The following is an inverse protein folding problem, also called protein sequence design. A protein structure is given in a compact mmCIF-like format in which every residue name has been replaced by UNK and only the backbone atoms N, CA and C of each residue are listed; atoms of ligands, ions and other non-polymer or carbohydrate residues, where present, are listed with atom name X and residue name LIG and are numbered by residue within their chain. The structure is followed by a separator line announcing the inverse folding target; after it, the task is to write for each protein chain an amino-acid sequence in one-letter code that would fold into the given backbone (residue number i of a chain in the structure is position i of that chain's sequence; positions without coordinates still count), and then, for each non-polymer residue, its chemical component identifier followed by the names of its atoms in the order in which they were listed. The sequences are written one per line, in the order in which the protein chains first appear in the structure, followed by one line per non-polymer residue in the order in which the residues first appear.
data_IF_693661116134
#
_entry.id   IF_693661116134
#
_cell.length_a   1.000
_cell.length_b   1.000
_cell.length_c   1.000
_cell.angle_alpha   90.00
_cell.angle_beta   90.00
_cell.angle_gamma   90.00
#
_symmetry.space_group_name_H-M   'P 1'
#
loop_
_entity.id
_entity.type
_entity.pdbx_description
1 polymer ?
#
# COMPACT_ATOMS: atom_id res chain seq x y z
N UNK A 1 22.57 33.36 -42.05
CA UNK A 1 21.95 32.08 -43.08
C UNK A 1 21.13 31.33 -42.13
N UNK A 2 19.66 31.35 -41.59
CA UNK A 2 18.90 30.65 -40.15
C UNK A 2 19.44 29.97 -38.98
N UNK A 3 19.16 30.91 -38.02
CA UNK A 3 17.83 31.54 -37.53
C UNK A 3 16.89 30.30 -37.03
N UNK A 4 16.80 29.98 -35.64
CA UNK A 4 15.65 29.36 -35.01
C UNK A 4 15.77 29.47 -33.67
N UNK A 5 14.63 30.21 -33.21
CA UNK A 5 14.24 29.94 -31.91
C UNK A 5 13.17 29.23 -30.87
N UNK A 6 13.28 29.58 -29.60
CA UNK A 6 12.43 28.42 -29.22
C UNK A 6 12.10 29.49 -27.72
N UNK A 7 11.15 30.74 -27.86
CA UNK A 7 9.62 30.72 -27.28
C UNK A 7 9.96 29.88 -25.69
N UNK A 8 9.44 30.76 -24.53
CA UNK A 8 9.25 29.88 -23.64
C UNK A 8 7.46 30.19 -23.53
N UNK A 9 7.03 29.88 -22.30
CA UNK A 9 5.81 29.78 -21.55
C UNK A 9 5.55 29.44 -20.61
N UNK A 10 4.33 30.67 -19.89
CA UNK A 10 4.29 30.95 -18.41
C UNK A 10 3.40 29.93 -17.15
N UNK A 11 3.91 30.31 -16.11
CA UNK A 11 3.32 30.52 -15.12
C UNK A 11 1.77 29.57 -14.37
N UNK A 12 1.59 28.84 -13.77
CA UNK A 12 0.63 28.79 -12.62
C UNK A 12 -0.81 29.39 -12.81
N UNK A 13 -1.84 28.43 -13.00
CA UNK A 13 -3.03 28.54 -12.63
C UNK A 13 -3.64 28.18 -11.86
N UNK A 14 -4.01 28.54 -10.06
CA UNK A 14 -4.77 29.12 -9.17
C UNK A 14 -6.52 29.37 -10.04
N UNK A 15 -6.90 28.17 -9.12
CA UNK A 15 -8.46 28.07 -9.26
C UNK A 15 -8.91 28.29 -8.04
N UNK A 16 -9.51 29.52 -8.29
CA UNK A 16 -10.46 30.14 -6.82
C UNK A 16 -12.22 29.50 -7.10
N UNK A 17 -12.15 28.60 -5.67
CA UNK A 17 -13.83 28.66 -5.31
C UNK A 17 -14.68 29.65 -5.40
N UNK A 18 -15.89 30.28 -5.97
CA UNK A 18 -17.04 31.24 -5.88
C UNK A 18 -18.43 29.92 -6.45
N UNK A 19 -19.21 29.87 -6.41
CA UNK A 19 -20.53 30.13 -5.20
C UNK A 19 -21.16 30.78 -5.98
N UNK A 20 -22.21 30.35 -6.13
CA UNK A 20 -23.51 31.29 -6.89
C UNK A 20 -25.48 30.52 -6.45
N UNK A 21 -25.68 31.36 -5.78
CA UNK A 21 -27.04 31.12 -4.79
C UNK A 21 -28.23 31.63 -6.20
N UNK A 22 -29.13 30.68 -5.91
CA UNK A 22 -30.74 31.50 -6.10
C UNK A 22 -31.11 32.47 -7.13
N UNK A 23 -32.18 31.55 -7.62
CA UNK A 23 -33.27 32.86 -8.55
C UNK A 23 -34.57 32.35 -9.41
N UNK A 24 -35.41 32.55 -8.70
CA UNK A 24 -36.87 31.75 -9.24
C UNK A 24 -37.29 32.21 -10.26
N UNK A 25 -37.67 31.74 -11.41
CA UNK A 25 -38.51 31.90 -12.57
C UNK A 25 -40.39 32.59 -12.14
N UNK A 26 -40.16 34.00 -12.41
CA UNK A 26 -41.51 34.49 -12.84
C UNK A 26 -42.12 34.92 -14.41
N UNK A 27 -43.12 34.34 -14.73
CA UNK A 27 -43.86 34.76 -16.15
C UNK A 27 -44.25 36.23 -16.06
N UNK A 28 -44.22 36.57 -16.96
CA UNK A 28 -44.92 37.70 -17.72
C UNK A 28 -46.06 37.52 -18.81
N UNK A 29 -47.04 37.99 -18.30
CA UNK A 29 -48.40 38.53 -19.11
C UNK A 29 -48.15 39.07 -20.44
N UNK A 30 -49.57 38.92 -21.16
CA UNK A 30 -49.41 39.77 -22.23
C UNK A 30 -50.31 40.99 -22.48
N UNK A 31 -49.55 42.10 -23.67
CA UNK A 31 -50.63 43.19 -24.17
C UNK A 31 -49.65 44.37 -24.81
N UNK A 32 -49.34 44.79 -25.68
CA UNK A 32 -50.51 44.91 -27.42
C UNK A 32 -50.03 45.87 -27.94
N UNK A 33 -49.61 45.57 -29.31
CA UNK A 33 -49.61 46.66 -30.61
C UNK A 33 -48.75 47.23 -31.47
N UNK A 34 -48.72 47.17 -32.24
CA UNK A 34 -48.21 47.93 -33.19
C UNK A 34 -46.84 48.53 -33.47
N UNK A 35 -46.34 47.93 -34.62
CA UNK A 35 -45.56 48.44 -36.03
C UNK A 35 -45.21 47.72 -36.89
N UNK A 36 -45.04 47.72 -38.66
CA UNK A 36 -44.98 46.88 -38.91
C UNK A 36 -43.02 46.63 -39.63
N UNK A 37 -42.74 45.50 -39.90
CA UNK A 37 -41.38 45.42 -40.65
C UNK A 37 -41.50 44.15 -41.32
N UNK A 38 -41.62 43.29 -41.97
CA UNK A 38 -41.46 42.34 -42.76
C UNK A 38 -39.95 41.80 -42.68
N UNK A 39 -39.32 41.12 -41.85
CA UNK A 39 -38.38 40.73 -41.98
C UNK A 39 -38.47 39.05 -41.89
N UNK A 40 -37.90 38.34 -43.08
CA UNK A 40 -37.75 37.30 -43.55
C UNK A 40 -37.77 36.09 -42.31
N UNK A 41 -37.96 35.18 -41.77
CA UNK A 41 -37.77 34.12 -40.98
C UNK A 41 -36.75 33.44 -41.85
N UNK A 42 -35.77 33.70 -41.51
CA UNK A 42 -34.34 32.42 -41.87
C UNK A 42 -34.20 31.71 -40.20
N UNK A 43 -35.14 30.82 -40.70
CA UNK A 43 -34.78 29.56 -39.74
C UNK A 43 -33.53 29.09 -39.82
N UNK A 44 -32.55 29.25 -39.20
CA UNK A 44 -31.18 29.06 -39.02
C UNK A 44 -31.29 27.48 -38.26
N UNK A 45 -31.08 26.33 -39.15
CA UNK A 45 -31.27 25.08 -38.21
C UNK A 45 -30.28 25.05 -37.47
N UNK A 46 -30.12 25.18 -36.03
CA UNK A 46 -28.95 25.31 -35.13
C UNK A 46 -28.53 23.43 -35.47
N UNK A 47 -27.41 23.72 -35.98
CA UNK A 47 -26.88 22.26 -36.22
C UNK A 47 -26.42 21.76 -34.68
N UNK A 48 -26.93 20.84 -33.92
CA UNK A 48 -26.77 20.34 -32.23
C UNK A 48 -25.46 19.60 -32.89
N UNK A 49 -24.30 20.38 -32.29
CA UNK A 49 -23.06 19.48 -32.05
C UNK A 49 -22.94 18.66 -30.96
N UNK A 50 -23.16 17.06 -32.17
CA UNK A 50 -22.84 15.68 -30.27
C UNK A 50 -21.94 16.07 -29.60
N UNK A 51 -22.60 16.06 -28.70
CA UNK A 51 -21.48 16.41 -26.96
C UNK A 51 -21.68 15.00 -27.24
N UNK A 52 -19.80 14.53 -27.58
CA UNK A 52 -19.20 13.58 -27.31
C UNK A 52 -19.03 13.41 -26.09
N UNK A 53 -19.88 12.45 -25.30
CA UNK A 53 -19.91 12.25 -24.36
C UNK A 53 -18.47 11.26 -24.31
N UNK A 54 -17.40 11.46 -23.53
CA UNK A 54 -16.06 10.69 -23.10
C UNK A 54 -17.16 9.24 -22.96
N UNK A 55 -16.06 7.90 -23.83
CA UNK A 55 -16.35 7.15 -22.91
C UNK A 55 -15.87 6.57 -22.35
N UNK A 56 -16.73 6.66 -20.67
CA UNK A 56 -16.27 5.87 -19.33
C UNK A 56 -15.95 4.49 -19.20
N UNK A 57 -15.08 4.13 -19.35
CA UNK A 57 -14.69 2.45 -18.78
C UNK A 57 -14.69 2.44 -17.13
N UNK A 58 -14.63 1.01 -16.39
CA UNK A 58 -15.45 1.24 -14.96
C UNK A 58 -13.69 0.23 -14.76
N UNK A 59 -12.44 0.37 -14.03
CA UNK A 59 -11.58 -0.18 -13.90
C UNK A 59 -12.14 -1.12 -12.33
N UNK A 60 -12.18 -2.26 -11.99
CA UNK A 60 -12.64 -3.37 -11.18
C UNK A 60 -11.44 -4.28 -10.80
N UNK A 61 -10.42 -3.97 -9.73
CA UNK A 61 -9.72 -4.49 -9.06
C UNK A 61 -9.74 -5.62 -7.41
N UNK A 62 -9.28 -6.85 -7.85
CA UNK A 62 -9.47 -7.28 -6.47
C UNK A 62 -7.78 -7.26 -5.95
N UNK A 63 -7.67 -7.22 -4.75
CA UNK A 63 -6.71 -6.79 -3.97
C UNK A 63 -6.59 -8.08 -2.64
N UNK A 64 -5.91 -9.02 -2.57
CA UNK A 64 -5.47 -10.09 -1.63
C UNK A 64 -4.32 -9.98 -0.91
N UNK A 65 -4.67 -10.20 0.62
CA UNK A 65 -3.36 -10.52 1.70
C UNK A 65 -3.57 -11.38 2.71
N UNK A 66 -3.06 -12.40 2.46
CA UNK A 66 -2.62 -13.00 3.48
C UNK A 66 -1.38 -13.12 4.34
N UNK A 67 -0.28 -11.82 4.17
CA UNK A 67 1.07 -11.56 4.78
C UNK A 67 1.28 -12.15 5.77
N UNK A 68 0.47 -11.77 7.03
CA UNK A 68 0.06 -11.61 8.06
C UNK A 68 -0.90 -12.89 8.68
N UNK A 69 -1.02 -12.48 10.15
CA UNK A 69 -2.01 -13.23 10.73
C UNK A 69 -3.57 -12.45 10.08
N UNK A 70 -3.69 -11.72 9.58
CA UNK A 70 -4.85 -11.46 8.79
C UNK A 70 -5.16 -12.09 7.78
N UNK A 71 -6.25 -12.45 7.01
CA UNK A 71 -6.72 -12.46 6.12
C UNK A 71 -7.68 -10.80 5.43
N UNK A 72 -6.91 -10.71 4.07
CA UNK A 72 -7.40 -8.93 4.03
C UNK A 72 -7.83 -9.40 2.77
N UNK A 73 -9.04 -8.85 1.88
CA UNK A 73 -9.41 -8.33 0.60
C UNK A 73 -9.97 -7.58 0.52
N UNK A 74 -9.97 -6.80 -0.94
CA UNK A 74 -10.46 -5.75 -0.76
C UNK A 74 -10.76 -5.50 -2.40
N UNK A 75 -11.79 -5.26 -3.34
CA UNK A 75 -12.67 -4.99 -4.05
C UNK A 75 -12.71 -3.47 -4.20
N UNK A 76 -12.03 -2.78 -5.49
CA UNK A 76 -11.60 -1.69 -5.95
C UNK A 76 -12.57 -1.28 -7.22
N UNK A 77 -13.09 -0.43 -6.90
CA UNK A 77 -13.62 -0.04 -8.30
C UNK A 77 -13.53 1.28 -8.72
N UNK A 78 -13.28 2.00 -10.02
CA UNK A 78 -13.15 3.29 -10.40
C UNK A 78 -13.34 3.23 -11.87
N UNK A 79 -13.91 4.93 -12.04
CA UNK A 79 -14.12 5.22 -13.07
C UNK A 79 -12.90 6.11 -13.65
N UNK A 80 -12.87 5.55 -15.14
CA UNK A 80 -11.61 5.68 -16.01
C UNK A 80 -12.51 6.43 -17.36
N UNK A 81 -11.27 7.34 -17.98
CA UNK A 81 -11.37 7.86 -19.26
C UNK A 81 -10.83 6.88 -20.02
N UNK A 82 -11.07 7.26 -21.63
CA UNK A 82 -10.80 6.22 -22.65
C UNK A 82 -8.76 6.08 -22.39
N UNK A 83 -8.33 7.06 -21.91
CA UNK A 83 -6.60 7.39 -21.80
C UNK A 83 -6.56 6.27 -19.96
N UNK A 84 -7.01 5.92 -19.76
CA UNK A 84 -6.72 5.27 -18.34
C UNK A 84 -6.77 5.96 -16.82
N UNK A 85 -6.94 7.26 -17.09
CA UNK A 85 -7.25 8.36 -16.13
C UNK A 85 -8.21 8.27 -14.87
N UNK A 86 -8.52 8.30 -14.11
CA UNK A 86 -8.95 8.23 -13.24
C UNK A 86 -9.91 9.38 -12.82
N UNK A 87 -10.95 9.31 -12.99
CA UNK A 87 -12.17 10.29 -13.02
C UNK A 87 -12.98 10.67 -11.93
N UNK A 88 -12.93 9.91 -11.01
CA UNK A 88 -13.91 10.02 -9.73
C UNK A 88 -12.75 8.84 -8.61
N UNK A 89 -13.46 9.47 -7.55
CA UNK A 89 -12.68 9.19 -6.38
C UNK A 89 -12.88 7.18 -6.62
N UNK A 90 -11.94 6.19 -6.27
CA UNK A 90 -12.35 5.03 -6.02
C UNK A 90 -13.04 4.73 -5.13
N UNK A 91 -13.79 3.34 -5.42
CA UNK A 91 -14.92 2.65 -4.38
C UNK A 91 -14.29 1.80 -4.11
N UNK A 92 -13.90 1.18 -2.90
CA UNK A 92 -13.62 0.27 -1.87
C UNK A 92 -14.38 -0.60 -0.97
N UNK A 93 -14.67 -1.74 -0.84
CA UNK A 93 -14.84 -2.77 -0.19
C UNK A 93 -14.20 -3.39 0.26
N UNK A 94 -14.10 -4.11 1.61
CA UNK A 94 -13.16 -4.49 2.65
C UNK A 94 -13.42 -5.42 3.38
N UNK A 95 -12.97 -6.81 3.24
CA UNK A 95 -12.75 -7.87 4.46
C UNK A 95 -11.52 -7.87 5.07
N UNK A 96 -11.40 -7.55 6.36
CA UNK A 96 -9.72 -7.97 7.10
C UNK A 96 -9.85 -8.33 8.46
N UNK A 97 -9.83 -9.83 8.68
CA UNK A 97 -10.05 -10.77 9.49
C UNK A 97 -8.96 -11.53 10.16
N UNK A 98 -8.47 -11.30 11.58
CA UNK A 98 -8.00 -12.29 11.95
C UNK A 98 -8.00 -13.87 12.17
N UNK A 99 -8.01 -13.93 11.12
CA UNK A 99 -7.94 -15.64 10.44
C UNK A 99 -6.62 -16.57 10.69
N UNK A 100 -5.64 -16.24 11.61
CA UNK A 100 -4.77 -16.76 11.77
C UNK A 100 -3.96 -17.97 10.79
N UNK A 101 -4.17 -19.28 10.92
CA UNK A 101 -3.85 -20.40 10.58
C UNK A 101 -4.94 -20.95 9.31
N UNK A 102 -6.48 -20.52 9.72
CA UNK A 102 -7.50 -20.70 9.09
C UNK A 102 -7.59 -19.98 7.16
N UNK A 103 -6.88 -18.63 7.51
CA UNK A 103 -6.92 -18.01 6.05
C UNK A 103 -7.18 -18.50 4.90
N UNK A 104 -6.59 -19.48 4.30
CA UNK A 104 -7.71 -20.33 3.48
C UNK A 104 -8.36 -20.72 3.02
N UNK A 105 -9.28 -20.62 3.88
CA UNK A 105 -10.47 -21.42 4.24
C UNK A 105 -11.72 -19.81 4.22
N UNK A 106 -11.02 -18.61 4.46
CA UNK A 106 -11.91 -17.65 4.68
C UNK A 106 -11.88 -16.90 2.98
N UNK A 107 -10.24 -16.76 2.40
CA UNK A 107 -9.92 -16.02 1.64
C UNK A 107 -11.25 -16.05 0.19
N UNK A 108 -11.93 -17.42 -0.11
CA UNK A 108 -12.69 -17.06 -1.18
C UNK A 108 -13.85 -17.12 -0.75
N UNK A 109 -14.63 -17.31 0.40
CA UNK A 109 -15.44 -16.38 0.68
C UNK A 109 -15.92 -15.65 0.84
N UNK A 110 -14.41 -14.42 1.41
CA UNK A 110 -14.20 -12.74 1.33
C UNK A 110 -14.45 -12.15 -0.01
N UNK A 111 -13.86 -12.84 -1.06
CA UNK A 111 -13.86 -12.61 -2.27
C UNK A 111 -15.48 -12.40 -2.69
N UNK A 112 -16.23 -13.72 -2.85
CA UNK A 112 -17.72 -13.99 -2.92
C UNK A 112 -18.72 -12.65 -2.35
N UNK A 113 -18.38 -12.92 -0.77
CA UNK A 113 -19.54 -11.09 -0.66
C UNK A 113 -19.02 -10.18 -0.66
N UNK A 114 -17.77 -9.59 -1.31
CA UNK A 114 -17.57 -8.32 -1.90
C UNK A 114 -17.82 -8.52 -2.90
N UNK A 115 -17.82 -9.35 -4.10
CA UNK A 115 -18.48 -9.10 -5.26
C UNK A 115 -20.39 -9.21 -5.48
N UNK A 116 -20.63 -10.07 -4.18
CA UNK A 116 -22.18 -10.30 -4.27
C UNK A 116 -22.66 -8.54 -3.82
N UNK A 117 -21.81 -7.89 -2.25
CA UNK A 117 -21.95 -6.12 -2.06
C UNK A 117 -22.06 -5.67 -3.15
N UNK A 118 -20.81 -5.88 -4.24
CA UNK A 118 -20.71 -4.37 -5.42
C UNK A 118 -22.11 -4.87 -6.33
N UNK A 119 -22.72 -5.83 -6.35
CA UNK A 119 -23.25 -6.43 -7.60
C UNK A 119 -22.54 -7.07 -9.13
N UNK A 120 -21.34 -7.17 -8.95
CA UNK A 120 -20.20 -7.32 -9.77
C UNK A 120 -20.48 -8.79 -9.81
N UNK A 121 -20.15 -9.44 -11.31
CA UNK A 121 -19.43 -10.84 -11.22
C UNK A 121 -17.70 -10.77 -11.16
N UNK A 122 -17.42 -12.08 -10.72
CA UNK A 122 -15.83 -12.25 -10.91
C UNK A 122 -15.26 -11.96 -12.22
N UNK A 123 -16.20 -11.64 -13.32
CA UNK A 123 -15.76 -12.31 -14.91
C UNK A 123 -15.70 -9.94 -15.17
N UNK A 124 -16.32 -9.57 -14.17
CA UNK A 124 -15.83 -8.07 -14.09
C UNK A 124 -14.75 -7.68 -13.81
N UNK A 125 -13.45 -8.16 -13.34
CA UNK A 125 -12.57 -8.06 -12.77
C UNK A 125 -11.67 -7.65 -14.23
N UNK A 126 -10.91 -6.46 -14.20
CA UNK A 126 -9.75 -6.57 -14.84
C UNK A 126 -8.55 -6.72 -14.47
N UNK A 127 -7.90 -6.76 -12.91
CA UNK A 127 -6.58 -7.61 -12.74
C UNK A 127 -7.01 -8.10 -10.92
N UNK A 128 -6.24 -9.00 -10.78
CA UNK A 128 -6.14 -9.17 -9.26
C UNK A 128 -4.60 -8.81 -8.75
N UNK A 129 -4.64 -8.17 -7.33
CA UNK A 129 -3.59 -7.80 -7.04
C UNK A 129 -3.27 -8.66 -5.92
N UNK A 130 -2.43 -9.10 -5.25
CA UNK A 130 -2.01 -10.18 -3.80
C UNK A 130 -0.98 -9.22 -3.24
N UNK A 131 -0.69 -9.49 -2.30
CA UNK A 131 0.64 -9.44 -1.35
C UNK A 131 2.18 -10.62 -1.65
N UNK A 132 2.99 -9.90 -2.96
CA UNK A 132 3.48 -11.16 -3.04
C UNK A 132 4.86 -11.18 -1.50
N UNK A 133 5.04 -9.94 -0.68
CA UNK A 133 5.69 -10.03 0.33
C UNK A 133 6.42 -9.32 0.37
N UNK A 134 7.50 -9.67 1.80
CA UNK A 134 7.38 -10.43 2.70
C UNK A 134 7.17 -10.79 3.72
N UNK A 135 6.63 -11.96 4.40
CA UNK A 135 5.97 -12.59 5.02
C UNK A 135 5.52 -13.42 5.75
N UNK A 136 4.51 -13.72 6.42
CA UNK A 136 4.43 -15.52 6.34
C UNK A 136 4.69 -16.85 5.37
N UNK A 137 5.23 -17.44 5.43
CA UNK A 137 5.51 -18.28 4.13
C UNK A 137 4.62 -19.06 3.74
N UNK A 138 3.23 -19.77 4.49
CA UNK A 138 2.32 -19.97 4.25
C UNK A 138 1.30 -19.39 3.72
N UNK A 139 1.06 -18.12 4.66
CA UNK A 139 0.26 -16.88 3.91
C UNK A 139 0.28 -16.65 2.48
N UNK A 140 1.47 -16.42 2.50
CA UNK A 140 2.62 -15.39 0.83
C UNK A 140 1.63 -16.63 0.14
N UNK A 141 1.88 -18.36 -0.06
CA UNK A 141 1.28 -18.87 -1.19
C UNK A 141 -0.06 -19.29 -1.27
N UNK A 142 -0.62 -19.14 0.06
CA UNK A 142 -2.12 -18.81 -0.03
C UNK A 142 -2.65 -17.18 -1.33
N UNK A 143 -2.35 -16.18 -0.50
CA UNK A 143 -2.89 -15.31 -1.75
C UNK A 143 -2.20 -16.20 -3.12
N UNK A 144 -1.01 -16.03 -3.28
CA UNK A 144 -0.54 -16.19 -4.50
C UNK A 144 -1.27 -17.11 -5.70
N UNK A 145 -1.40 -18.43 -5.00
CA UNK A 145 -2.03 -19.16 -5.23
C UNK A 145 -3.48 -19.20 -5.66
N UNK A 146 -3.88 -18.53 -4.97
CA UNK A 146 -5.83 -17.88 -5.23
C UNK A 146 -5.67 -16.66 -6.19
N UNK A 147 -4.92 -15.48 -6.16
CA UNK A 147 -4.70 -14.67 -6.90
C UNK A 147 -3.95 -15.73 -8.73
N UNK A 148 -3.20 -16.24 -8.67
CA UNK A 148 -3.21 -17.18 -9.85
C UNK A 148 -3.96 -17.59 -10.23
N UNK A 149 -4.59 -18.86 -9.84
CA UNK A 149 -5.61 -19.83 -9.73
C UNK A 149 -7.16 -18.93 -10.35
N UNK A 150 -7.44 -17.62 -9.66
CA UNK A 150 -9.11 -16.56 -10.42
C UNK A 150 -7.98 -16.15 -11.83
N UNK A 151 -6.86 -15.53 -11.46
CA UNK A 151 -6.10 -14.57 -12.86
C UNK A 151 -6.45 -15.66 -13.83
N UNK A 152 -6.00 -16.82 -13.74
CA UNK A 152 -5.39 -18.39 -15.20
C UNK A 152 -7.20 -18.73 -15.51
N UNK A 153 -7.87 -18.75 -14.51
CA UNK A 153 -9.82 -18.74 -14.93
C UNK A 153 -10.22 -17.80 -15.42
N UNK A 154 -9.88 -16.48 -15.58
CA UNK A 154 -10.71 -15.47 -16.02
C UNK A 154 -9.49 -14.66 -16.92
N UNK A 155 -8.45 -15.49 -17.57
CA UNK A 155 -7.39 -14.84 -18.05
C UNK A 155 -6.74 -13.35 -18.26
N UNK A 156 -7.11 -12.61 -16.73
CA UNK A 156 -6.50 -11.61 -16.16
C UNK A 156 -5.19 -11.50 -15.78
N UNK A 157 -4.79 -10.17 -16.34
CA UNK A 157 -3.08 -9.76 -15.58
C UNK A 157 -3.20 -9.93 -14.04
N UNK A 158 -1.66 -10.37 -13.20
CA UNK A 158 -2.03 -10.05 -12.34
C UNK A 158 -1.08 -8.82 -11.42
N UNK A 159 -1.29 -8.39 -10.30
CA UNK A 159 -0.69 -7.08 -9.71
C UNK A 159 0.28 -7.54 -8.34
N UNK A 160 2.02 -8.10 -8.01
CA UNK A 160 2.32 -8.09 -6.99
C UNK A 160 2.99 -6.79 -6.71
N UNK A 161 2.10 -6.75 -5.48
CA UNK A 161 2.77 -5.61 -4.80
C UNK A 161 3.67 -5.82 -3.08
N UNK A 162 4.57 -5.55 -3.12
CA UNK A 162 5.38 -5.95 -1.73
C UNK A 162 4.76 -5.89 -0.41
N UNK A 163 4.55 -6.27 0.77
CA UNK A 163 3.98 -5.87 1.44
C UNK A 163 4.75 -4.84 2.66
N UNK A 164 6.07 -4.59 2.43
CA UNK A 164 6.29 -3.42 3.06
C UNK A 164 5.78 -2.10 2.11
N UNK A 165 5.50 -1.74 1.24
CA UNK A 165 5.10 -1.31 0.68
C UNK A 165 3.72 -0.20 0.50
N UNK A 166 2.77 -1.87 1.15
CA UNK A 166 1.60 -1.79 1.48
C UNK A 166 1.38 -0.81 2.98
N UNK A 167 2.53 -1.39 3.69
CA UNK A 167 2.73 -0.55 5.08
C UNK A 167 3.06 0.97 4.59
N UNK A 168 3.50 1.32 4.11
CA UNK A 168 4.05 3.04 3.41
C UNK A 168 3.04 3.19 3.16
N UNK A 169 2.29 2.84 1.82
CA UNK A 169 1.08 3.26 1.66
C UNK A 169 -0.16 3.53 2.71
N UNK A 170 -0.40 2.34 3.70
CA UNK A 170 -0.95 2.62 4.96
C UNK A 170 -0.79 3.98 5.76
N UNK A 171 0.53 3.98 5.80
CA UNK A 171 0.75 5.13 6.84
C UNK A 171 0.53 6.52 5.83
N UNK A 172 0.74 6.38 4.37
CA UNK A 172 0.34 7.68 3.75
C UNK A 172 -0.87 7.89 4.04
N UNK A 173 -1.87 6.46 3.81
CA UNK A 173 -3.34 7.01 3.95
C UNK A 173 -4.11 7.42 5.02
N UNK A 174 -3.60 6.88 6.48
CA UNK A 174 -3.57 7.95 7.33
C UNK A 174 -2.98 9.19 8.07
N UNK A 175 -1.97 9.32 7.14
CA UNK A 175 -1.32 10.85 7.62
C UNK A 175 -0.63 11.18 5.87
N UNK A 176 -0.94 11.93 5.10
CA UNK A 176 -0.54 12.28 3.91
C UNK A 176 0.61 13.23 3.99
N UNK A 177 1.18 13.36 4.97
CA UNK A 177 2.40 13.90 5.49
C UNK A 177 3.37 13.09 5.59
N UNK A 178 3.35 11.71 5.64
CA UNK A 178 4.14 10.66 5.49
C UNK A 178 4.72 10.29 4.30
N UNK A 179 5.89 11.04 3.76
CA UNK A 179 6.41 11.09 2.18
C UNK A 179 7.54 10.30 2.47
N UNK A 180 8.23 10.18 3.70
CA UNK A 180 9.36 9.19 3.62
C UNK A 180 9.25 8.08 5.04
N UNK A 181 8.89 6.87 4.38
CA UNK A 181 8.60 5.88 5.65
C UNK A 181 9.57 4.52 5.03
N UNK A 182 10.10 4.30 6.80
CA UNK A 182 10.69 3.12 6.51
C UNK A 182 9.73 2.08 7.33
N UNK A 183 9.62 1.47 6.05
CA UNK A 183 8.66 -0.06 6.44
C UNK A 183 9.34 -1.07 6.90
N UNK A 184 8.92 -1.63 8.30
CA UNK A 184 9.42 -2.53 8.91
C UNK A 184 8.44 -3.49 10.01
N UNK A 185 8.48 -4.84 9.96
CA UNK A 185 7.99 -5.96 10.29
C UNK A 185 8.17 -7.05 10.73
N UNK A 186 8.35 -7.39 12.45
CA UNK A 186 8.60 -8.39 12.51
C UNK A 186 8.92 -9.42 11.79
N UNK A 187 10.44 -10.26 11.50
CA UNK A 187 9.95 -11.46 10.41
C UNK A 187 10.46 -12.60 11.34
N UNK A 188 10.10 -12.77 12.75
CA UNK A 188 10.29 -13.59 13.58
C UNK A 188 11.96 -14.19 14.06
N UNK A 189 12.24 -15.02 14.79
CA UNK A 189 13.89 -15.15 14.56
C UNK A 189 14.70 -14.10 15.35
N UNK A 190 14.22 -13.05 15.62
CA UNK A 190 14.72 -11.64 15.96
C UNK A 190 15.48 -10.67 14.98
N UNK A 191 14.78 -11.06 13.54
CA UNK A 191 14.79 -10.60 12.43
C UNK A 191 13.73 -9.49 12.07
N UNK A 192 14.13 -8.47 11.36
CA UNK A 192 13.43 -7.60 10.64
C UNK A 192 13.14 -7.34 9.04
N UNK A 193 11.72 -7.38 8.55
CA UNK A 193 11.71 -7.13 7.51
C UNK A 193 11.32 -5.92 7.15
N UNK A 194 12.77 -5.14 6.35
CA UNK A 194 12.40 -3.64 6.18
C UNK A 194 12.70 -3.28 5.06
N UNK A 195 12.24 -2.12 4.34
CA UNK A 195 12.15 -1.22 2.96
C UNK A 195 12.20 0.27 3.54
N UNK A 196 13.03 1.36 2.72
CA UNK A 196 12.51 2.70 2.44
C UNK A 196 12.05 2.93 1.09
N UNK A 197 11.20 4.14 1.79
CA UNK A 197 10.16 4.38 0.28
C UNK A 197 10.08 5.72 0.71
N UNK A 198 10.30 6.80 -0.70
CA UNK A 198 9.54 8.51 -0.92
C UNK A 198 8.54 8.51 -1.42
N UNK A 199 8.10 8.70 -1.15
CA UNK A 199 6.49 9.62 -2.07
C UNK A 199 7.21 10.71 -2.64
N UNK A 200 6.56 10.45 -3.75
CA UNK A 200 6.76 11.02 -5.08
C UNK A 200 5.39 11.74 -5.91
N UNK A 201 5.14 13.47 -5.28
CA UNK A 201 3.98 14.26 -5.11
C UNK A 201 3.74 14.23 -6.66
N UNK A 202 4.60 14.24 -7.87
CA UNK A 202 4.77 15.11 -8.96
C UNK A 202 4.55 13.63 -9.74
N UNK A 203 4.44 12.20 -9.28
CA UNK A 203 3.89 10.98 -10.14
C UNK A 203 3.03 10.71 -9.31
N UNK A 204 2.99 11.19 -8.09
CA UNK A 204 1.36 10.10 -7.25
C UNK A 204 1.84 8.45 -7.16
N UNK A 205 3.56 8.87 -6.73
CA UNK A 205 3.80 6.90 -6.38
C UNK A 205 4.88 7.28 -5.78
N UNK A 206 5.25 5.80 -4.90
CA UNK A 206 6.44 5.56 -4.26
C UNK A 206 7.36 5.02 -4.96
N UNK A 207 8.73 6.18 -4.69
CA UNK A 207 10.13 5.41 -5.07
C UNK A 207 11.21 4.69 -3.90
N UNK A 208 11.28 3.65 -4.78
CA UNK A 208 12.12 2.69 -3.32
C UNK A 208 13.66 3.14 -3.10
N UNK A 209 13.76 3.74 -1.84
CA UNK A 209 15.40 3.83 -2.14
C UNK A 209 16.00 3.18 -1.24
N UNK A 210 15.40 1.73 -0.57
CA UNK A 210 16.02 0.38 -0.25
C UNK A 210 14.94 -0.20 -0.60
N UNK A 211 15.50 -1.87 -1.40
CA UNK A 211 14.75 -3.01 -1.53
C UNK A 211 14.54 -3.45 -0.13
N UNK A 212 13.80 -4.75 -0.25
CA UNK A 212 13.18 -5.26 0.85
C UNK A 212 14.27 -5.90 1.41
N UNK A 213 14.56 -5.74 2.67
CA UNK A 213 15.44 -6.51 2.92
C UNK A 213 15.26 -7.23 4.52
N UNK A 214 16.54 -8.78 5.08
CA UNK A 214 16.10 -9.05 6.11
C UNK A 214 17.22 -8.99 7.04
N UNK A 215 17.06 -8.36 7.93
CA UNK A 215 18.19 -7.37 9.22
C UNK A 215 17.72 -7.85 10.30
N UNK A 216 19.01 -7.52 11.73
CA UNK A 216 18.45 -8.23 12.55
C UNK A 216 18.20 -6.28 13.16
N UNK A 217 17.39 -5.74 14.31
CA UNK A 217 17.38 -4.22 14.62
C UNK A 217 18.37 -3.60 14.81
N UNK A 218 19.45 -4.25 14.73
CA UNK A 218 20.95 -3.52 15.25
C UNK A 218 21.19 -2.90 13.70
N UNK A 219 21.19 -3.52 12.99
CA UNK A 219 21.82 -3.66 11.60
C UNK A 219 21.14 -3.20 11.04
N UNK A 220 19.42 -3.00 10.62
CA UNK A 220 18.86 -1.44 10.23
C UNK A 220 19.08 -0.32 9.81
N UNK A 221 19.08 0.23 8.37
CA UNK A 221 20.05 1.25 8.59
C UNK A 221 18.84 2.19 8.25
N UNK A 222 19.17 3.22 9.59
CA UNK A 222 18.48 4.64 9.93
C UNK A 222 18.31 5.67 8.73
N UNK A 223 17.45 6.33 8.38
CA UNK A 223 17.36 7.33 7.51
C UNK A 223 17.88 8.33 8.54
N UNK A 224 18.54 9.34 7.62
CA UNK A 224 19.26 10.69 8.28
C UNK A 224 17.99 11.19 8.51
N UNK A 225 17.65 11.57 6.89
CA UNK A 225 16.20 12.92 7.14
C UNK A 225 15.37 12.25 7.85
N UNK A 226 14.03 13.05 7.73
CA UNK A 226 13.15 12.59 8.87
C UNK A 226 12.40 11.72 8.26
N UNK A 227 11.60 10.42 8.88
CA UNK A 227 10.76 9.41 8.38
C UNK A 227 9.94 9.16 9.37
N UNK A 228 8.59 8.37 8.75
CA UNK A 228 7.64 7.77 9.41
C UNK A 228 7.96 6.09 9.74
N UNK A 229 8.47 5.83 10.80
CA UNK A 229 8.94 4.32 10.90
C UNK A 229 6.91 3.56 10.90
N UNK A 230 6.88 2.91 9.68
CA UNK A 230 5.68 2.04 9.62
C UNK A 230 5.55 0.19 9.57
N UNK A 231 4.64 0.20 10.69
CA UNK A 231 4.55 -1.51 10.64
C UNK A 231 4.67 -1.90 12.69
N UNK A 232 4.83 -3.28 12.74
CA UNK A 232 4.65 -3.92 13.43
C UNK A 232 6.52 -4.13 14.10
N UNK A 233 7.48 -3.56 13.70
CA UNK A 233 8.45 -3.99 14.26
C UNK A 233 9.27 -2.84 15.67
N UNK A 234 8.74 -1.64 15.60
CA UNK A 234 8.42 -0.73 16.86
C UNK A 234 7.70 -1.80 17.89
N UNK A 235 6.95 -2.61 17.99
CA UNK A 235 6.39 -2.83 18.78
C UNK A 235 6.69 -4.26 19.11
N UNK A 236 7.31 -5.04 18.90
CA UNK A 236 8.13 -6.26 18.50
C UNK A 236 9.43 -6.71 19.56
N UNK A 237 10.30 -5.14 19.19
CA UNK A 237 11.83 -4.81 19.44
C UNK A 237 11.68 -3.95 20.45
N UNK A 238 10.69 -3.02 20.66
CA UNK A 238 10.89 -1.63 21.40
C UNK A 238 12.10 -0.98 21.63
N UNK A 239 13.04 -0.76 22.49
CA UNK A 239 14.41 -0.26 22.19
C UNK A 239 15.11 -0.72 22.09
N UNK A 240 14.93 -2.25 21.28
CA UNK A 240 16.03 -3.06 20.55
C UNK A 240 16.26 -2.31 19.48
N UNK A 241 15.27 -1.40 18.80
CA UNK A 241 15.07 -0.88 17.30
C UNK A 241 15.49 0.29 17.28
N UNK A 242 16.53 0.71 17.17
CA UNK A 242 17.45 1.90 16.93
C UNK A 242 16.23 3.36 16.48
N UNK A 243 15.41 2.38 14.97
CA UNK A 243 14.85 3.73 14.11
C UNK A 243 13.75 4.03 14.80
N UNK A 244 13.01 3.13 15.90
CA UNK A 244 12.03 3.64 16.80
C UNK A 244 12.20 4.72 17.22
N UNK A 245 13.16 5.03 17.83
CA UNK A 245 13.39 6.37 18.43
C UNK A 245 14.10 7.23 17.48
N UNK A 246 14.82 7.38 16.64
CA UNK A 246 15.20 8.15 15.69
C UNK A 246 13.88 8.72 14.45
N UNK A 247 12.82 7.95 14.40
CA UNK A 247 12.03 8.02 13.78
C UNK A 247 11.10 9.49 14.32
N UNK A 248 10.32 10.04 13.56
CA UNK A 248 9.78 11.53 14.06
C UNK A 248 8.23 11.25 14.08
N UNK A 249 7.61 9.86 13.64
CA UNK A 249 6.68 9.46 14.30
C UNK A 249 6.93 7.62 13.62
N UNK A 250 6.24 7.27 14.86
CA UNK A 250 5.98 5.65 14.88
C UNK A 250 4.74 4.85 14.35
N UNK A 251 3.73 4.80 13.51
CA UNK A 251 2.74 4.15 13.43
C UNK A 251 2.72 2.88 12.95
N UNK A 252 2.44 2.22 14.11
CA UNK A 252 1.81 0.96 14.63
C UNK A 252 0.61 0.38 13.90
N UNK A 253 -0.34 0.82 13.12
CA UNK A 253 -1.18 0.67 12.63
C UNK A 253 -1.02 0.34 11.05
N UNK A 254 0.09 0.75 10.87
CA UNK A 254 0.58 0.52 9.63
C UNK A 254 1.07 -0.62 9.38
N UNK A 255 -0.35 -1.53 9.11
CA UNK A 255 0.10 -3.01 8.85
C UNK A 255 -0.22 -3.32 7.60
N UNK A 256 0.66 -4.49 6.91
CA UNK A 256 -0.28 -4.89 5.52
C UNK A 256 -2.11 -5.07 5.68
N UNK A 257 -2.80 -4.81 4.62
CA UNK A 257 -4.21 -4.45 4.30
C UNK A 257 -4.59 -4.51 2.85
N UNK A 258 -5.48 -5.22 2.40
CA UNK A 258 -6.04 -5.09 1.40
C UNK A 258 -6.46 -3.76 0.88
N UNK A 259 -6.85 -2.89 1.29
CA UNK A 259 -7.36 -1.65 1.17
C UNK A 259 -6.10 -0.84 0.57
N UNK A 260 -5.14 0.10 1.08
CA UNK A 260 -3.90 0.45 0.45
C UNK A 260 -3.14 -0.68 -0.65
N UNK A 261 -3.19 -2.22 -0.36
CA UNK A 261 -2.75 -2.89 -1.16
C UNK A 261 -3.27 -2.52 -2.85
N UNK A 262 -4.73 -2.20 -2.71
CA UNK A 262 -5.66 -2.03 -3.62
C UNK A 262 -5.21 -0.35 -4.67
N UNK A 263 -5.38 0.53 -3.86
CA UNK A 263 -4.69 1.49 -4.13
C UNK A 263 -3.04 1.70 -5.13
N UNK A 264 -2.32 1.12 -4.34
CA UNK A 264 -0.75 1.05 -4.77
C UNK A 264 -1.13 0.09 -6.00
N UNK A 265 -1.92 -1.13 -6.15
CA UNK A 265 -2.14 -2.01 -7.26
C UNK A 265 -2.67 -1.72 -8.59
N UNK A 266 -3.70 -0.31 -7.73
CA UNK A 266 -4.57 0.60 -9.17
C UNK A 266 -3.21 1.13 -10.03
N UNK A 267 -2.49 1.62 -9.39
CA UNK A 267 -1.74 2.52 -10.04
C UNK A 267 -0.42 1.48 -10.56
N UNK A 268 0.23 0.95 -10.31
CA UNK A 268 0.75 -0.15 -10.59
C UNK A 268 0.17 -0.94 -12.26
N UNK A 269 -1.00 -1.26 -11.91
CA UNK A 269 -2.18 -1.77 -13.51
C UNK A 269 -2.07 -0.33 -14.29
N UNK A 270 -2.61 0.55 -14.12
CA UNK A 270 -2.79 1.81 -15.20
C UNK A 270 -1.37 2.14 -15.36
N UNK A 271 -0.26 1.91 -15.02
CA UNK A 271 1.63 1.66 -15.08
C UNK A 271 1.72 0.70 -16.14
N UNK A 272 1.19 -0.33 -16.16
CA UNK A 272 1.13 -1.65 -17.09
C UNK A 272 1.92 -2.76 -16.04
N UNK A 273 2.76 -2.60 -14.56
CA UNK A 273 3.32 -3.06 -14.03
C UNK A 273 2.55 -4.05 -13.22
N UNK A 274 2.36 -5.01 -14.10
CA UNK A 274 1.05 -6.85 -14.36
C UNK A 274 2.44 -7.58 -14.61
N UNK A 275 1.88 -8.70 -14.20
CA UNK A 275 2.77 -10.02 -14.82
C UNK A 275 1.72 -10.97 -15.21
N UNK A 276 2.12 -11.75 -16.33
CA UNK A 276 0.96 -13.11 -16.48
C UNK A 276 0.90 -13.67 -15.39
N UNK A 277 -0.53 -14.63 -15.13
CA UNK A 277 -0.78 -15.51 -13.76
C UNK A 277 -0.26 -16.87 -13.68
N UNK A 278 0.95 -17.39 -14.79
CA UNK A 278 1.91 -17.93 -14.57
C UNK A 278 3.27 -17.90 -13.93
N UNK A 279 2.84 -16.61 -13.66
CA UNK A 279 4.58 -15.53 -13.53
C UNK A 279 4.16 -15.19 -12.15
N UNK A 280 2.55 -14.89 -11.46
CA UNK A 280 2.39 -14.98 -9.94
C UNK A 280 3.43 -15.52 -8.86
N UNK A 281 4.62 -15.31 -8.69
CA UNK A 281 5.12 -15.48 -7.11
C UNK A 281 5.51 -14.63 -6.23
N UNK A 282 5.70 -15.35 -5.07
CA UNK A 282 5.77 -14.86 -4.26
C UNK A 282 7.40 -14.40 -3.87
N UNK A 283 7.61 -13.50 -3.37
CA UNK A 283 9.16 -12.40 -2.81
C UNK A 283 9.90 -13.09 -1.40
N UNK A 284 10.37 -14.15 -1.58
CA UNK A 284 11.34 -14.66 -0.53
C UNK A 284 12.49 -13.58 -0.39
N UNK A 285 12.89 -13.26 0.34
CA UNK A 285 13.24 -12.17 1.40
C UNK A 285 14.42 -12.55 1.89
N UNK A 286 13.88 -14.15 2.70
CA UNK A 286 14.57 -14.72 4.04
C UNK A 286 14.93 -16.17 3.08
N UNK A 287 16.35 -16.22 2.53
CA UNK A 287 17.60 -16.94 1.81
C UNK A 287 18.04 -18.13 3.00
N UNK A 288 17.37 -18.00 3.95
CA UNK A 288 17.48 -19.71 4.77
C UNK A 288 16.81 -19.81 5.87
N UNK A 289 15.39 -20.67 5.73
CA UNK A 289 14.85 -21.11 6.47
C UNK A 289 14.50 -22.03 7.57
N UNK A 290 15.46 -22.95 7.43
CA UNK A 290 16.01 -23.97 8.65
C UNK A 290 17.20 -24.20 9.14
N UNK A 291 17.70 -24.18 10.21
CA UNK A 291 18.64 -24.86 10.59
C UNK A 291 19.42 -26.14 10.33
N UNK A 292 20.32 -26.33 9.46
CA UNK A 292 20.59 -28.01 9.71
C UNK A 292 20.68 -28.77 11.61
N UNK A 293 20.54 -29.82 10.86
CA UNK A 293 21.00 -31.04 12.75
C UNK A 293 21.87 -30.09 12.76
N UNK A 294 22.82 -30.51 12.37
CA UNK A 294 24.22 -29.70 12.65
C UNK A 294 25.00 -28.18 13.42
N UNK A 295 23.97 -27.45 12.93
CA UNK A 295 23.72 -25.65 13.38
C UNK A 295 23.20 -26.03 14.75
N UNK A 296 21.65 -26.69 14.10
CA UNK A 296 21.35 -26.80 15.70
C UNK A 296 22.02 -27.30 17.15
N UNK A 297 22.95 -28.40 16.94
CA UNK A 297 23.86 -29.01 18.08
C UNK A 297 24.65 -28.19 18.23
N UNK A 298 25.20 -27.14 17.35
CA UNK A 298 25.89 -26.59 17.99
C UNK A 298 26.19 -24.79 18.02
N UNK A 299 25.13 -24.08 18.21
CA UNK A 299 24.25 -23.55 18.92
C UNK A 299 23.80 -23.98 20.30
N UNK A 300 23.31 -25.46 20.45
CA UNK A 300 23.00 -25.87 21.72
C UNK A 300 24.09 -26.73 22.53
N UNK A 301 25.62 -26.67 21.82
CA UNK A 301 26.49 -26.27 22.69
C UNK A 301 27.60 -24.69 22.90
N UNK A 302 27.17 -24.57 21.79
CA UNK A 302 28.08 -23.21 22.16
C UNK A 302 27.08 -22.23 23.95
N UNK A 303 25.85 -22.47 23.86
CA UNK A 303 24.91 -22.03 24.64
C UNK A 303 25.16 -22.53 25.75
N UNK A 304 25.37 -24.08 25.86
CA UNK A 304 25.60 -24.74 27.35
C UNK A 304 27.12 -24.42 27.81
N UNK A 305 28.05 -24.15 26.59
CA UNK A 305 29.39 -23.57 27.10
C UNK A 305 29.46 -22.47 28.19
N UNK A 306 28.68 -21.14 27.14
CA UNK A 306 28.51 -20.00 27.57
C UNK A 306 27.53 -20.01 29.10
N UNK A 307 26.83 -20.92 29.47
CA UNK A 307 26.11 -21.38 30.52
C UNK A 307 27.16 -21.48 31.59
N UNK A 308 27.97 -22.40 31.44
CA UNK A 308 28.98 -23.38 32.56
C UNK A 308 29.68 -22.28 32.51
N UNK A 309 30.50 -21.24 31.69
CA UNK A 309 31.34 -19.94 31.38
C UNK A 309 31.06 -19.12 32.59
N UNK A 310 30.04 -18.55 32.48
CA UNK A 310 28.90 -18.06 33.84
C UNK A 310 28.73 -18.32 34.88
N UNK A 311 28.69 -19.22 35.22
CA UNK A 311 28.66 -20.51 36.47
C UNK A 311 30.07 -20.77 37.11
N UNK A 312 30.58 -20.53 36.23
CA UNK A 312 32.42 -20.82 37.02
C UNK A 312 33.23 -19.46 37.27
N UNK A 313 32.40 -18.18 37.09
CA UNK A 313 32.75 -16.77 37.16
C UNK A 313 33.01 -16.84 39.36
N UNK A 314 34.30 -16.98 40.03
CA UNK A 314 34.08 -17.00 41.29
C UNK A 314 33.54 -15.90 42.05
N UNK A 315 32.54 -16.02 42.69
CA UNK A 315 32.13 -14.89 43.81
C UNK A 315 33.42 -14.17 44.49
N UNK A 316 34.02 -13.29 43.83
CA UNK A 316 34.97 -12.21 43.97
C UNK A 316 34.75 -11.51 45.49
N UNK A 317 34.14 -11.60 46.90
CA UNK A 317 35.38 -10.71 47.83
C UNK A 317 35.02 -9.64 48.16
N UNK A 318 33.84 -9.09 49.06
CA UNK A 318 34.17 -7.75 50.01
C UNK A 318 33.37 -8.10 50.93
N UNK A 319 33.78 -7.79 52.25
CA UNK A 319 35.28 -7.19 52.49
C UNK A 319 34.51 -7.45 54.03
N UNK A 320 35.66 -7.91 55.24
CA UNK A 320 35.07 -8.03 56.75
C UNK A 320 36.28 -6.79 57.31
N UNK A 321 35.01 -6.09 58.16
CA UNK A 321 36.01 -5.21 58.79
C UNK A 321 36.77 -5.77 60.21
N UNK A 322 37.93 -5.88 59.97
CA UNK A 322 38.75 -5.94 61.30
C UNK A 322 38.97 -4.56 61.69
N UNK A 323 38.21 -3.93 62.57
CA UNK A 323 38.83 -2.90 63.97
C UNK A 323 39.10 -3.56 65.09
N UNK A 324 40.33 -4.22 65.48
CA UNK A 324 40.31 -4.25 67.34
C UNK A 324 40.71 -2.79 67.68
N UNK A 325 40.56 -2.40 68.61
CA UNK A 325 40.96 -1.61 69.28
C UNK A 325 42.13 -1.24 69.69
N UNK A 326 43.08 -0.21 70.03
CA UNK A 326 42.88 0.48 71.69
C UNK A 326 43.25 1.83 71.27
N UNK A 327 43.59 2.27 72.49
CA UNK A 327 44.54 2.51 73.85
C UNK A 327 43.52 2.64 75.12
#
# INVERSE_FOLDING_TARGET
MRSGAVIGWPTIITIACRGVAEGLFQTPAIADRRTGTRMRAQTASARAVPITIPSMTQTVLLALDTSTEFCSVALLSVAVDAAGHVQTEPRARVRHEQTGAVSSTRLLPAIRELFDEAGLALADCNAIAFGSGPGSFTGLRTATGVAQGLAFGLDLPVVPISTLLVCAESARRRDPAATRVLAALDARMDEIYWADYTWDDAQGEWRVLQQASLDTPQQLVVPAEPFTLAGNAAAAFGARLPAASAARTVDHDALPHALPLAYAALRAFHAGRTVPADQAAPEYVRNKVAQTTAERIAEKAAKAEQAAALAERPNGAEDTPLREGRP
#
